data_IF_211455998734
#
_entry.id   IF_211455998734
#
_cell.length_a   1.000
_cell.length_b   1.000
_cell.length_c   1.000
_cell.angle_alpha   90.00
_cell.angle_beta   90.00
_cell.angle_gamma   90.00
#
_symmetry.space_group_name_H-M   'P 1'
#
loop_
_entity.id
_entity.type
_entity.pdbx_description
1 polymer ?
#
# COMPACT_ATOMS: atom_id res chain seq x y z
N UNK A 1 20.63 23.84 -56.02
CA UNK A 1 20.81 24.88 -55.05
C UNK A 1 19.11 24.97 -55.16
N UNK A 2 18.71 24.67 -53.45
CA UNK A 2 18.59 24.84 -52.56
C UNK A 2 17.59 23.62 -51.81
N UNK A 3 17.38 23.18 -50.61
CA UNK A 3 17.29 22.29 -49.92
C UNK A 3 15.94 23.07 -49.29
N UNK A 4 14.60 22.42 -48.95
CA UNK A 4 13.38 22.86 -48.31
C UNK A 4 13.20 21.61 -47.43
N UNK A 5 14.15 21.16 -46.53
CA UNK A 5 13.75 21.07 -45.41
C UNK A 5 12.27 21.14 -44.51
N UNK A 6 11.90 19.89 -44.36
CA UNK A 6 11.28 19.44 -42.85
C UNK A 6 10.20 19.71 -42.47
N UNK A 7 8.73 19.16 -42.80
CA UNK A 7 7.69 18.93 -42.08
C UNK A 7 8.09 18.14 -41.29
N UNK A 8 8.84 18.23 -39.44
CA UNK A 8 8.46 17.66 -38.40
C UNK A 8 6.91 18.16 -37.89
N UNK A 9 6.09 17.10 -38.22
CA UNK A 9 4.14 17.09 -37.75
C UNK A 9 4.85 17.16 -36.38
N UNK A 10 4.56 17.71 -35.57
CA UNK A 10 4.08 17.50 -34.06
C UNK A 10 3.96 16.24 -33.70
N UNK A 11 5.46 15.90 -32.42
CA UNK A 11 5.16 15.23 -31.29
C UNK A 11 3.83 14.68 -30.40
N UNK A 12 3.51 13.58 -30.74
CA UNK A 12 2.04 13.06 -29.81
C UNK A 12 2.71 12.83 -28.59
N UNK A 13 2.51 14.01 -27.79
CA UNK A 13 2.86 14.15 -26.72
C UNK A 13 1.81 13.22 -25.48
N UNK A 14 2.02 11.92 -25.91
CA UNK A 14 1.77 10.60 -25.03
C UNK A 14 1.92 10.98 -23.72
N UNK A 15 1.17 11.99 -23.16
CA UNK A 15 0.97 12.13 -21.57
C UNK A 15 0.65 11.02 -21.07
N UNK A 16 1.47 9.78 -21.01
CA UNK A 16 1.26 8.35 -20.13
C UNK A 16 1.45 9.14 -18.90
N UNK A 17 0.17 9.44 -18.49
CA UNK A 17 0.43 9.85 -17.10
C UNK A 17 -0.13 8.48 -16.46
N UNK A 18 0.95 7.59 -15.49
CA UNK A 18 0.50 6.46 -15.06
C UNK A 18 -0.23 7.02 -13.84
N UNK A 19 -1.45 6.56 -13.98
CA UNK A 19 -2.38 6.89 -12.80
C UNK A 19 -1.69 5.52 -11.70
N UNK A 20 -0.97 6.05 -10.41
CA UNK A 20 -0.42 5.28 -9.82
C UNK A 20 -1.53 4.41 -8.86
N UNK A 21 -2.10 3.34 -9.39
CA UNK A 21 -3.29 2.81 -9.42
C UNK A 21 -2.62 2.47 -7.66
N UNK A 22 -3.67 2.89 -6.38
CA UNK A 22 -3.15 2.38 -5.42
C UNK A 22 -2.64 1.05 -5.03
N UNK A 23 -1.29 0.88 -4.63
CA UNK A 23 -0.85 -0.34 -4.38
C UNK A 23 -1.14 -0.88 -3.43
N UNK A 24 -1.56 -2.36 -3.32
CA UNK A 24 -1.59 -3.00 -2.22
C UNK A 24 -0.95 -4.42 -2.43
N UNK A 25 -0.23 -5.09 -1.00
CA UNK A 25 -0.20 -5.93 -1.08
C UNK A 25 -0.83 -7.10 -0.13
N UNK A 26 -0.85 -8.50 -0.83
CA UNK A 26 -1.37 -9.53 -0.46
C UNK A 26 -0.09 -10.15 0.86
N UNK A 27 -0.58 -10.18 1.93
CA UNK A 27 -0.15 -10.47 2.92
C UNK A 27 -1.04 -11.77 4.26
N UNK A 28 -0.16 -12.25 4.51
CA UNK A 28 -0.82 -13.01 6.15
C UNK A 28 -0.26 -12.12 7.29
N UNK A 29 -1.37 -11.58 7.74
CA UNK A 29 -0.95 -11.15 9.49
C UNK A 29 -0.56 -11.90 10.31
N UNK A 30 0.76 -11.73 10.79
CA UNK A 30 2.03 -12.29 11.69
C UNK A 30 1.61 -12.20 13.45
N UNK A 31 1.35 -10.83 13.26
CA UNK A 31 1.19 -9.87 14.90
C UNK A 31 0.51 -8.74 14.67
N UNK A 32 -0.08 -8.49 15.54
CA UNK A 32 -0.52 -6.91 15.50
C UNK A 32 -0.46 -6.58 16.69
N UNK A 33 0.38 -5.66 17.52
CA UNK A 33 0.87 -5.05 18.59
C UNK A 33 0.28 -3.71 18.99
N UNK A 34 -0.44 -3.71 20.25
CA UNK A 34 -0.90 -2.50 20.74
C UNK A 34 0.28 -1.40 21.21
N UNK A 35 0.30 0.08 20.71
CA UNK A 35 1.48 0.52 21.43
C UNK A 35 0.89 2.14 22.01
N UNK A 36 0.70 3.21 22.07
CA UNK A 36 0.67 4.58 23.06
C UNK A 36 -0.41 5.18 21.88
N UNK A 37 0.39 4.84 20.77
CA UNK A 37 -0.35 5.68 19.77
C UNK A 37 -1.50 4.99 19.19
N UNK A 38 -1.74 3.98 18.88
CA UNK A 38 -2.03 2.92 17.57
C UNK A 38 -1.64 1.23 17.79
N UNK A 39 -1.98 0.50 16.56
CA UNK A 39 -1.07 -0.58 16.88
C UNK A 39 0.16 -0.61 14.95
N UNK A 40 1.02 -1.61 15.67
CA UNK A 40 1.65 -2.40 14.28
C UNK A 40 1.31 -3.31 14.39
N UNK A 41 1.21 -3.46 12.87
CA UNK A 41 0.95 -4.48 12.35
C UNK A 41 2.36 -5.15 11.81
N UNK A 42 2.81 -6.71 11.97
CA UNK A 42 3.65 -7.12 11.52
C UNK A 42 2.97 -7.75 9.99
N UNK A 43 3.65 -8.46 8.97
CA UNK A 43 3.07 -8.98 8.17
C UNK A 43 3.65 -10.08 6.69
N UNK A 44 3.68 -10.77 6.41
CA UNK A 44 4.56 -11.46 5.76
C UNK A 44 3.65 -11.23 3.77
N UNK A 45 4.32 -11.01 3.15
CA UNK A 45 4.04 -11.33 1.74
C UNK A 45 3.22 -12.88 1.59
N UNK A 46 2.54 -12.69 0.81
CA UNK A 46 1.52 -13.85 0.85
C UNK A 46 2.34 -14.73 -0.92
N UNK A 47 2.57 -13.77 -1.47
CA UNK A 47 3.39 -14.50 -2.83
C UNK A 47 4.94 -14.76 -2.47
N UNK A 48 5.60 -14.72 -1.70
CA UNK A 48 7.18 -14.86 -1.80
C UNK A 48 7.83 -15.28 -0.35
N UNK A 49 6.61 -14.90 0.29
CA UNK A 49 7.11 -15.21 1.89
C UNK A 49 7.91 -14.24 2.93
N UNK A 50 8.21 -13.22 2.53
CA UNK A 50 9.17 -11.90 2.68
C UNK A 50 8.30 -11.25 3.77
N UNK A 51 8.96 -11.10 4.83
CA UNK A 51 8.23 -9.90 5.73
C UNK A 51 8.15 -8.53 4.99
N UNK A 52 6.79 -8.09 4.81
CA UNK A 52 6.81 -6.74 4.74
C UNK A 52 7.01 -5.86 5.75
N UNK A 53 7.14 -4.16 4.99
CA UNK A 53 7.60 -3.53 5.80
C UNK A 53 6.31 -3.18 7.31
N UNK A 54 6.70 -2.55 8.26
CA UNK A 54 6.27 -2.15 9.47
C UNK A 54 5.17 -1.44 9.60
N UNK A 55 3.54 -1.81 9.27
CA UNK A 55 2.64 -0.76 9.31
C UNK A 55 1.86 -0.60 10.01
N UNK A 56 1.76 0.92 10.36
CA UNK A 56 1.07 1.18 11.42
C UNK A 56 -0.27 1.70 11.78
N UNK A 57 -0.74 1.71 12.63
CA UNK A 57 -2.42 2.66 12.11
C UNK A 57 -2.81 3.08 13.71
N UNK A 58 -2.94 4.60 13.56
CA UNK A 58 -3.34 5.16 14.77
C UNK A 58 -4.87 4.99 15.40
N UNK A 59 -4.84 5.15 16.68
CA UNK A 59 -6.55 5.02 17.40
C UNK A 59 -7.60 6.37 16.80
N UNK A 60 -6.84 7.28 16.36
CA UNK A 60 -7.46 8.80 15.90
C UNK A 60 -7.89 8.55 14.60
N UNK A 61 -7.47 7.25 14.03
CA UNK A 61 -8.49 7.04 12.58
C UNK A 61 -9.79 6.77 12.74
N UNK A 62 -10.51 7.60 11.76
CA UNK A 62 -12.39 7.46 12.19
C UNK A 62 -12.47 5.75 11.77
N UNK A 63 -11.62 4.88 10.67
CA UNK A 63 -11.77 3.53 10.17
C UNK A 63 -10.85 2.52 10.96
N UNK A 64 -10.55 3.24 12.33
CA UNK A 64 -9.29 2.43 13.24
C UNK A 64 -10.22 0.99 13.60
N UNK A 65 -11.45 1.12 14.07
CA UNK A 65 -12.10 -0.28 15.00
C UNK A 65 -12.24 -1.19 14.02
N UNK A 66 -12.91 -1.04 12.30
CA UNK A 66 -13.11 -1.46 11.89
C UNK A 66 -11.70 -1.98 11.25
N UNK A 67 -10.41 -1.74 11.25
CA UNK A 67 -9.32 -2.02 10.20
C UNK A 67 -8.61 -3.16 11.50
N UNK A 68 -8.67 -2.55 12.83
CA UNK A 68 -8.25 -3.25 13.93
C UNK A 68 -9.15 -4.91 13.77
N UNK A 69 -10.28 -4.84 13.55
CA UNK A 69 -11.09 -6.23 13.92
C UNK A 69 -11.08 -6.97 12.98
N UNK A 70 -10.85 -6.68 11.59
CA UNK A 70 -10.26 -7.56 10.39
C UNK A 70 -9.00 -7.74 10.35
N UNK A 71 -7.72 -7.21 10.96
CA UNK A 71 -6.48 -7.54 11.16
C UNK A 71 -6.55 -8.73 12.12
N UNK A 72 -7.34 -8.79 13.90
CA UNK A 72 -7.30 -9.60 14.35
C UNK A 72 -7.87 -11.22 13.95
N UNK A 73 -8.67 -10.78 12.81
CA UNK A 73 -9.85 -11.97 12.21
C UNK A 73 -8.75 -12.51 11.38
N UNK A 74 -7.79 -11.98 10.70
CA UNK A 74 -7.13 -12.25 9.56
C UNK A 74 -5.79 -13.17 10.35
N UNK A 75 -5.36 -12.63 11.52
CA UNK A 75 -3.94 -13.01 12.01
C UNK A 75 -5.18 -14.14 13.11
N UNK A 76 -6.02 -14.54 13.18
CA UNK A 76 -6.39 -15.58 14.16
C UNK A 76 -6.84 -16.86 13.16
N UNK A 77 -7.25 -16.22 11.64
CA UNK A 77 -7.54 -17.60 10.62
C UNK A 77 -6.65 -17.81 9.90
N UNK A 78 -5.63 -16.88 10.26
CA UNK A 78 -4.35 -17.12 9.10
C UNK A 78 -4.65 -17.05 7.78
N UNK A 79 -5.29 -16.05 7.28
CA UNK A 79 -6.00 -16.11 5.78
C UNK A 79 -5.23 -14.83 4.90
N UNK A 80 -5.25 -15.27 3.74
CA UNK A 80 -4.43 -14.22 3.31
C UNK A 80 -5.64 -12.55 3.11
N UNK A 81 -5.04 -11.39 3.45
CA UNK A 81 -5.57 -9.99 2.90
C UNK A 81 -4.79 -9.51 2.20
N UNK A 82 -5.80 -8.11 1.59
CA UNK A 82 -5.19 -7.12 1.07
C UNK A 82 -4.48 -6.03 1.86
N UNK A 83 -3.04 -5.87 2.14
CA UNK A 83 -3.17 -4.26 2.98
C UNK A 83 -2.71 -2.87 2.33
N UNK A 84 -3.55 -2.19 2.44
CA UNK A 84 -3.06 -0.88 1.50
C UNK A 84 -2.18 -0.24 2.22
N UNK A 85 -0.82 0.37 2.32
CA UNK A 85 -0.17 1.26 2.90
C UNK A 85 0.41 2.13 2.14
N UNK A 86 0.35 3.22 2.88
CA UNK A 86 0.90 4.50 2.20
C UNK A 86 2.07 5.37 3.07
N UNK A 87 2.88 6.07 2.64
CA UNK A 87 4.26 6.37 3.23
C UNK A 87 3.46 7.45 4.46
N UNK A 88 2.74 8.00 4.87
CA UNK A 88 2.02 8.38 5.69
C UNK A 88 0.58 8.95 5.65
N UNK A 89 0.56 9.36 6.86
CA UNK A 89 -1.01 9.18 7.34
C UNK A 89 -1.21 11.16 6.18
N UNK A 90 -2.30 10.47 5.72
CA UNK A 90 -3.33 11.42 4.64
C UNK A 90 -2.89 11.21 3.58
N UNK A 91 -1.56 10.74 3.12
CA UNK A 91 -0.93 10.40 1.40
C UNK A 91 -2.17 9.38 1.04
N UNK A 92 -2.33 10.22 -0.27
CA UNK A 92 -3.18 9.72 -1.44
C UNK A 92 -2.03 8.28 -2.11
N UNK A 93 -1.07 8.27 -2.55
CA UNK A 93 -0.26 7.08 -2.99
C UNK A 93 -0.13 6.38 -1.50
N UNK A 94 0.14 4.83 -2.48
CA UNK A 94 0.51 3.72 -2.08
C UNK A 94 1.59 3.42 -2.18
N UNK A 95 2.68 2.92 -0.88
CA UNK A 95 4.01 2.59 -0.46
C UNK A 95 4.07 1.75 -0.82
N UNK A 96 5.41 1.19 -1.05
CA UNK A 96 6.04 -0.24 -1.46
C UNK A 96 6.06 -0.90 -0.20
N UNK A 97 5.36 -1.88 -0.19
CA UNK A 97 5.36 -3.00 1.07
C UNK A 97 6.55 -3.34 1.51
N UNK A 98 7.73 -3.39 1.15
CA UNK A 98 8.95 -3.87 0.94
C UNK A 98 10.10 -2.91 0.46
N UNK A 99 9.63 -1.33 0.72
CA UNK A 99 10.87 -0.45 0.28
C UNK A 99 12.25 -0.36 1.55
N UNK A 100 11.40 -0.39 2.87
CA UNK A 100 12.45 -1.40 4.33
C UNK A 100 11.96 0.39 5.18
N UNK A 101 10.85 0.92 4.74
CA UNK A 101 10.01 2.36 4.93
C UNK A 101 9.42 1.67 6.41
N UNK A 102 9.00 2.48 7.49
CA UNK A 102 7.54 2.11 8.10
C UNK A 102 6.40 2.98 7.82
N UNK A 103 5.65 2.00 7.21
CA UNK A 103 4.44 2.43 6.29
C UNK A 103 3.11 3.07 7.38
N UNK A 104 2.39 3.70 7.07
CA UNK A 104 1.00 3.52 7.52
C UNK A 104 -0.34 2.60 6.89
N UNK A 105 -0.94 2.03 7.48
CA UNK A 105 -1.99 0.76 6.79
C UNK A 105 -2.93 2.37 6.99
N UNK A 106 -3.52 2.56 5.79
CA UNK A 106 -5.04 3.03 5.45
C UNK A 106 -6.04 1.91 5.51
N UNK A 107 -5.83 0.92 5.37
CA UNK A 107 -7.13 -0.46 5.41
C UNK A 107 -6.64 -1.76 5.14
N UNK A 108 -7.54 -2.03 5.49
CA UNK A 108 -7.10 -4.25 5.39
C UNK A 108 -8.18 -4.57 4.40
N UNK A 109 -8.16 -5.57 3.74
CA UNK A 109 -9.35 -5.79 3.11
C UNK A 109 -9.55 -7.36 2.99
N UNK A 110 -9.86 -8.22 3.39
CA UNK A 110 -10.20 -9.84 2.95
C UNK A 110 -10.33 -9.73 1.49
N UNK A 111 -10.01 -10.38 0.58
CA UNK A 111 -10.30 -10.93 -0.68
C UNK A 111 -11.50 -11.90 -0.85
N UNK A 112 -11.95 -12.40 0.03
CA UNK A 112 -12.78 -13.66 0.06
C UNK A 112 -12.77 -14.54 1.60
#
# INVERSE_FOLDING_TARGET
MNKLALLVGLSTLSLSMTASAAHWCEAYIDAVIPSASGITVVATSSYNGRSLDTLTKDYDDSNFGATYMRLLDAQKGRYVVRVYPVEGKGEEDGASCTDGSQDYLRTVFRPF
#
